data_IF_652688594420
#
_entry.id   IF_652688594420
#
_cell.length_a   1.000
_cell.length_b   1.000
_cell.length_c   1.000
_cell.angle_alpha   90.00
_cell.angle_beta   90.00
_cell.angle_gamma   90.00
#
_symmetry.space_group_name_H-M   'P 1'
#
loop_
_entity.id
_entity.type
_entity.pdbx_description
1 polymer ?
#
# COMPACT_ATOMS: atom_id res chain seq x y z
N UNK A 1 6.32 -9.95 -10.79
CA UNK A 1 4.68 -10.34 -10.32
C UNK A 1 4.97 -10.49 -9.16
N UNK A 2 3.51 -10.78 -8.57
CA UNK A 2 3.43 -11.15 -7.01
C UNK A 2 2.17 -12.30 -7.46
N UNK A 3 2.39 -12.83 -6.05
CA UNK A 3 1.52 -13.97 -5.54
C UNK A 3 1.63 -14.16 -4.18
N UNK A 4 0.50 -14.10 -3.11
CA UNK A 4 0.09 -14.74 -1.99
C UNK A 4 0.78 -15.58 -1.34
N UNK A 5 1.91 -15.57 -0.73
CA UNK A 5 2.57 -16.49 0.01
C UNK A 5 2.53 -16.69 1.84
N UNK A 6 2.85 -17.53 2.20
CA UNK A 6 3.38 -17.66 3.72
C UNK A 6 4.50 -16.86 4.05
N UNK A 7 4.39 -15.93 5.26
CA UNK A 7 5.07 -14.83 5.53
C UNK A 7 6.40 -15.47 5.48
N UNK A 8 6.70 -16.90 6.12
CA UNK A 8 7.94 -17.68 6.33
C UNK A 8 8.76 -18.43 5.36
N UNK A 9 7.81 -18.43 4.08
CA UNK A 9 8.44 -19.00 3.16
C UNK A 9 9.90 -18.94 2.90
N UNK A 10 10.82 -19.59 2.23
CA UNK A 10 12.17 -19.31 2.17
C UNK A 10 12.28 -19.62 0.32
N UNK A 11 12.73 -18.72 -0.21
CA UNK A 11 12.94 -18.20 -1.92
C UNK A 11 13.19 -19.60 -2.21
N UNK A 12 14.24 -20.20 -1.76
CA UNK A 12 15.16 -21.65 -1.72
C UNK A 12 14.07 -22.71 -2.38
N UNK A 13 12.78 -22.31 -1.28
CA UNK A 13 12.11 -23.46 -2.17
C UNK A 13 11.17 -23.35 -2.75
N UNK A 14 11.02 -22.49 -3.86
CA UNK A 14 10.49 -21.93 -5.23
C UNK A 14 11.22 -22.25 -6.20
N UNK A 15 11.19 -23.22 -6.83
CA UNK A 15 11.72 -23.31 -8.42
C UNK A 15 11.04 -22.43 -9.31
N UNK A 16 11.69 -22.13 -10.75
CA UNK A 16 11.04 -21.19 -11.05
C UNK A 16 9.30 -22.19 -12.04
N UNK A 17 9.50 -22.73 -11.94
CA UNK A 17 8.59 -23.77 -12.59
C UNK A 17 7.42 -23.88 -11.83
N UNK A 18 7.64 -24.05 -10.47
CA UNK A 18 6.47 -23.87 -9.58
C UNK A 18 6.11 -22.01 -8.97
N UNK A 19 6.49 -21.26 -9.36
CA UNK A 19 6.11 -20.03 -9.64
C UNK A 19 5.30 -19.50 -10.42
N UNK A 20 5.83 -20.54 -12.01
CA UNK A 20 5.11 -20.03 -12.87
C UNK A 20 3.94 -20.94 -12.93
N UNK A 21 3.92 -22.06 -12.76
CA UNK A 21 2.58 -22.88 -12.09
C UNK A 21 1.69 -22.04 -11.37
N UNK A 22 2.00 -22.01 -10.11
CA UNK A 22 0.93 -20.65 -9.29
C UNK A 22 0.67 -19.43 -10.12
N UNK A 23 1.61 -19.49 -10.92
CA UNK A 23 0.75 -17.50 -11.94
C UNK A 23 -0.25 -18.44 -12.85
N UNK A 24 -0.13 -19.38 -13.81
CA UNK A 24 -0.54 -20.13 -14.36
C UNK A 24 -2.56 -20.46 -13.83
N UNK A 25 -2.11 -21.05 -12.15
CA UNK A 25 -2.96 -21.12 -11.73
C UNK A 25 -4.28 -20.01 -11.11
N UNK A 26 -3.44 -19.10 -10.73
CA UNK A 26 -3.88 -18.12 -10.24
C UNK A 26 -4.57 -16.64 -11.28
N UNK A 27 -3.98 -16.99 -12.78
CA UNK A 27 -3.93 -16.06 -13.77
C UNK A 27 -4.76 -16.84 -14.87
N UNK A 28 -5.79 -18.07 -14.20
CA UNK A 28 -6.42 -19.22 -15.66
C UNK A 28 -7.61 -17.58 -15.97
N UNK A 29 -7.94 -17.72 -17.13
CA UNK A 29 -9.07 -17.00 -17.52
C UNK A 29 -10.00 -17.92 -18.47
N UNK A 30 -11.72 -17.80 -18.80
CA UNK A 30 -12.33 -18.79 -19.83
C UNK A 30 -11.51 -18.48 -20.74
N UNK A 31 -10.98 -17.34 -21.20
CA UNK A 31 -10.47 -17.24 -23.11
C UNK A 31 -9.30 -17.98 -23.42
N UNK A 32 -8.67 -18.39 -22.51
CA UNK A 32 -7.51 -19.48 -22.74
C UNK A 32 -6.16 -18.53 -23.11
N UNK A 33 -6.58 -17.23 -22.50
CA UNK A 33 -5.08 -16.37 -22.23
C UNK A 33 -4.34 -16.72 -21.07
N UNK A 34 -2.49 -16.97 -21.12
CA UNK A 34 -1.98 -17.25 -20.08
C UNK A 34 -1.07 -16.46 -20.17
N UNK A 35 0.21 -16.49 -19.38
CA UNK A 35 0.81 -15.40 -18.80
C UNK A 35 2.27 -15.56 -19.78
N UNK A 36 2.85 -14.47 -20.36
CA UNK A 36 3.95 -14.61 -21.26
C UNK A 36 5.40 -14.97 -20.20
N UNK A 37 5.70 -16.69 -20.14
CA UNK A 37 7.20 -16.49 -19.23
C UNK A 37 8.13 -15.81 -20.19
N UNK A 38 9.42 -15.91 -18.91
CA UNK A 38 10.38 -15.94 -18.68
C UNK A 38 11.46 -16.05 -17.72
N UNK A 39 12.83 -15.77 -18.02
CA UNK A 39 13.85 -15.90 -17.16
C UNK A 39 13.26 -15.24 -15.51
N UNK A 40 13.38 -15.97 -14.25
CA UNK A 40 13.00 -14.72 -13.13
C UNK A 40 14.22 -14.69 -12.62
N UNK A 41 14.56 -13.90 -13.04
CA UNK A 41 16.01 -12.99 -12.03
C UNK A 41 15.98 -12.69 -10.96
N UNK A 42 15.43 -12.17 -9.99
CA UNK A 42 14.66 -11.92 -8.86
C UNK A 42 13.55 -12.70 -8.25
N UNK A 43 13.63 -13.21 -6.92
CA UNK A 43 12.52 -13.95 -5.68
C UNK A 43 12.94 -12.68 -4.70
N UNK A 44 12.07 -12.75 -3.83
CA UNK A 44 11.49 -12.26 -2.52
C UNK A 44 10.23 -12.33 -2.06
N UNK A 45 10.55 -12.41 -0.98
CA UNK A 45 9.12 -12.44 0.26
C UNK A 45 8.88 -11.17 0.57
N UNK A 46 8.32 -10.59 0.46
CA UNK A 46 7.76 -9.25 0.67
C UNK A 46 6.81 -9.37 2.31
N UNK A 47 6.91 -9.03 3.38
CA UNK A 47 5.99 -9.16 4.63
C UNK A 47 5.10 -8.48 4.41
N UNK A 48 3.92 -8.81 4.78
CA UNK A 48 2.91 -7.38 4.23
C UNK A 48 2.85 -6.86 6.16
N UNK A 49 2.56 -5.25 5.98
CA UNK A 49 2.37 -4.67 7.54
C UNK A 49 2.47 -3.27 7.16
N UNK A 50 1.15 -2.95 7.92
CA UNK A 50 0.70 -1.73 8.39
C UNK A 50 1.80 -1.21 10.18
N UNK A 51 2.26 0.05 9.72
CA UNK A 51 2.45 0.57 10.88
C UNK A 51 2.46 2.42 10.96
N UNK A 52 1.89 3.40 11.95
CA UNK A 52 2.10 4.27 11.55
C UNK A 52 2.53 4.89 13.24
N UNK A 53 3.57 5.91 13.47
CA UNK A 53 4.47 6.38 14.82
C UNK A 53 3.50 7.87 14.61
N UNK A 54 2.98 7.98 15.90
CA UNK A 54 2.58 9.18 16.60
C UNK A 54 3.15 9.53 17.83
N UNK A 55 3.42 11.26 17.81
CA UNK A 55 3.75 12.11 16.38
C UNK A 55 4.74 11.85 15.70
N UNK A 56 4.94 12.25 14.79
CA UNK A 56 5.89 12.18 13.35
C UNK A 56 7.37 13.21 13.80
N UNK A 57 7.36 13.57 14.99
CA UNK A 57 8.57 14.77 15.50
C UNK A 57 8.63 14.16 16.85
N UNK A 58 9.72 14.61 17.19
CA UNK A 58 10.12 15.00 18.82
C UNK A 58 11.62 16.04 18.22
N UNK A 59 10.89 17.62 19.03
CA UNK A 59 11.84 18.60 19.05
C UNK A 59 12.16 18.54 18.08
N UNK A 60 13.49 19.09 17.83
CA UNK A 60 13.90 19.41 16.07
C UNK A 60 14.30 17.51 15.08
N UNK A 61 14.00 16.77 15.76
CA UNK A 61 14.25 15.64 14.88
C UNK A 61 12.82 15.12 14.30
N UNK A 62 12.79 14.83 13.29
CA UNK A 62 11.40 14.43 11.88
C UNK A 62 11.37 13.59 11.64
N UNK A 63 10.48 12.87 11.58
CA UNK A 63 10.03 11.42 10.84
C UNK A 63 9.59 11.46 9.68
N UNK A 64 9.74 10.88 8.43
CA UNK A 64 9.61 10.73 7.09
C UNK A 64 9.75 9.49 6.59
N UNK A 65 8.66 9.06 5.50
CA UNK A 65 8.38 7.91 5.14
C UNK A 65 8.44 6.01 6.10
N UNK A 66 9.12 5.71 5.57
CA UNK A 66 9.22 4.18 6.68
C UNK A 66 9.51 4.63 7.69
N UNK A 67 10.56 5.38 8.14
CA UNK A 67 11.02 5.79 9.48
C UNK A 67 9.56 6.02 10.22
N UNK A 68 8.81 6.70 9.99
CA UNK A 68 7.16 6.91 10.53
C UNK A 68 5.96 5.70 9.98
N UNK A 69 6.22 5.41 8.76
CA UNK A 69 5.09 4.66 8.72
C UNK A 69 4.90 3.58 7.40
N UNK A 70 4.58 2.94 7.43
CA UNK A 70 4.61 1.20 6.89
C UNK A 70 2.97 0.98 6.32
N UNK A 71 3.18 0.75 5.15
CA UNK A 71 1.54 0.25 4.26
C UNK A 71 2.09 -0.88 3.43
N UNK A 72 0.94 -2.01 3.02
CA UNK A 72 0.85 -2.62 2.69
C UNK A 72 0.94 -2.76 0.88
N UNK A 73 2.13 -3.88 0.16
CA UNK A 73 2.52 -2.65 -1.33
C UNK A 73 1.18 -2.92 -2.08
N UNK A 74 0.12 -3.29 -1.65
CA UNK A 74 -1.31 -3.74 -2.08
C UNK A 74 -2.05 -2.58 -2.79
N UNK A 75 -1.73 -1.27 -1.99
CA UNK A 75 -2.33 0.15 -2.46
C UNK A 75 -0.92 0.91 -2.88
N UNK A 76 -0.13 0.63 -3.32
CA UNK A 76 1.04 0.84 -3.95
C UNK A 76 1.43 2.30 -3.13
N UNK A 77 1.54 2.12 -1.58
CA UNK A 77 1.46 3.62 -1.32
C UNK A 77 2.75 4.54 -0.68
N UNK A 78 3.88 3.37 -0.41
CA UNK A 78 4.83 3.92 1.00
C UNK A 78 5.55 4.57 0.16
N UNK A 79 6.22 4.54 -1.31
CA UNK A 79 7.48 5.61 -1.65
C UNK A 79 6.19 7.19 -2.03
N UNK A 80 5.15 7.23 -1.82
CA UNK A 80 4.26 8.08 -2.76
C UNK A 80 3.85 8.84 -0.98
N UNK A 81 3.51 8.37 0.13
CA UNK A 81 4.02 8.99 1.27
C UNK A 81 5.18 9.48 1.75
N UNK A 82 5.88 8.90 1.59
CA UNK A 82 7.10 9.74 1.49
C UNK A 82 7.47 10.55 0.69
N UNK A 83 6.90 10.70 -0.57
CA UNK A 83 7.53 11.71 -1.08
C UNK A 83 6.14 12.95 -0.80
N UNK A 84 5.23 13.19 0.02
CA UNK A 84 4.55 13.69 0.08
C UNK A 84 4.50 14.57 1.86
N UNK A 85 5.68 13.53 2.48
CA UNK A 85 6.35 14.22 3.86
C UNK A 85 7.38 14.74 3.69
N UNK A 86 8.04 14.72 2.74
CA UNK A 86 9.21 15.38 2.11
C UNK A 86 8.91 16.69 1.54
N UNK A 87 7.90 17.05 0.76
CA UNK A 87 7.15 17.91 0.13
C UNK A 87 6.55 19.10 1.82
N UNK A 88 6.30 18.16 2.50
CA UNK A 88 5.69 19.38 3.49
C UNK A 88 6.49 19.62 4.18
N UNK A 89 7.43 18.87 4.92
CA UNK A 89 8.88 19.30 5.33
C UNK A 89 9.56 20.33 4.63
N UNK A 90 9.61 20.20 3.40
CA UNK A 90 10.19 21.44 2.37
C UNK A 90 9.39 22.54 2.40
N UNK A 91 8.47 22.65 2.55
CA UNK A 91 7.55 23.80 2.88
C UNK A 91 7.51 24.22 4.34
N UNK A 92 8.00 23.34 5.31
CA UNK A 92 8.09 23.82 6.36
C UNK A 92 9.48 24.51 6.88
N UNK A 93 10.33 23.73 5.96
CA UNK A 93 11.75 24.30 6.39
C UNK A 93 11.97 25.91 5.58
N UNK A 94 11.34 26.03 4.17
CA UNK A 94 11.53 27.33 3.38
C UNK A 94 10.76 28.50 4.23
N UNK A 95 10.08 27.95 4.90
CA UNK A 95 8.93 29.07 5.90
C UNK A 95 10.07 29.33 7.04
N UNK A 96 10.29 28.17 7.84
CA UNK A 96 11.32 28.77 8.88
C UNK A 96 12.42 29.32 8.49
N UNK A 97 13.14 28.95 7.47
CA UNK A 97 15.11 29.54 6.81
C UNK A 97 14.59 31.19 6.85
N UNK A 98 13.28 31.03 5.79
CA UNK A 98 13.45 32.69 5.15
C UNK A 98 12.89 33.55 5.92
N UNK A 99 11.84 32.52 7.04
CA UNK A 99 10.68 33.70 7.48
C UNK A 99 11.01 33.80 9.39
N UNK A 100 11.65 32.74 9.23
CA UNK A 100 11.60 32.67 11.05
C UNK A 100 10.11 32.05 11.39
N UNK A 101 9.32 31.20 10.65
CA UNK A 101 8.30 30.50 11.06
C UNK A 101 8.37 29.56 10.99
N UNK A 102 7.30 29.28 12.65
CA UNK A 102 7.66 27.29 12.94
C UNK A 102 6.42 27.36 13.01
N UNK A 103 5.63 27.70 12.56
CA UNK A 103 4.28 27.19 12.62
C UNK A 103 3.94 25.63 11.96
N UNK A 104 4.29 25.97 10.65
CA UNK A 104 4.22 24.53 10.37
C UNK A 104 5.50 23.50 9.96
N UNK A 105 6.67 23.68 10.76
CA UNK A 105 6.82 22.53 11.47
C UNK A 105 6.57 21.97 13.01
N UNK A 106 5.60 22.96 13.52
CA UNK A 106 4.82 22.69 14.59
C UNK A 106 3.45 22.09 14.18
N UNK A 107 2.96 22.16 13.24
CA UNK A 107 2.37 20.92 12.66
C UNK A 107 2.38 20.35 11.73
N UNK A 108 3.67 19.89 11.39
CA UNK A 108 4.41 18.62 10.67
C UNK A 108 3.34 17.37 10.73
N UNK A 109 3.72 17.15 12.07
CA UNK A 109 3.16 15.68 11.89
C UNK A 109 1.01 15.38 12.25
N UNK A 110 0.77 16.51 12.82
CA UNK A 110 -0.98 16.57 12.06
C UNK A 110 -0.77 16.61 10.88
N UNK A 111 -0.26 17.62 9.71
CA UNK A 111 -0.65 17.36 8.86
C UNK A 111 -0.52 15.92 8.08
N UNK A 112 0.99 15.65 7.87
CA UNK A 112 1.55 14.54 7.35
C UNK A 112 0.55 13.66 7.91
N UNK A 113 -0.29 13.07 9.16
CA UNK A 113 -1.15 12.24 9.31
C UNK A 113 -2.08 12.26 8.80
N UNK A 114 -2.73 13.42 8.62
CA UNK A 114 -4.18 13.58 7.78
C UNK A 114 -4.25 12.51 6.44
N UNK A 115 -3.13 12.60 5.93
CA UNK A 115 -2.81 11.97 4.51
C UNK A 115 -2.55 10.62 4.41
N UNK A 116 -1.14 10.39 5.89
CA UNK A 116 -1.08 8.80 5.99
C UNK A 116 -2.33 7.78 6.56
N UNK A 117 -3.47 8.53 7.72
CA UNK A 117 -3.82 7.87 7.79
C UNK A 117 -4.86 7.14 6.54
N UNK A 118 -5.46 7.99 5.67
CA UNK A 118 -6.28 7.99 4.43
C UNK A 118 -5.30 6.61 3.42
N UNK A 119 -4.37 7.23 3.37
CA UNK A 119 -3.66 5.95 2.32
C UNK A 119 -3.84 4.82 3.04
N UNK A 120 -3.26 4.30 4.36
CA UNK A 120 -3.36 3.21 5.19
C UNK A 120 -4.32 2.90 4.91
N UNK A 121 -5.70 3.50 5.59
CA UNK A 121 -6.96 3.06 5.51
C UNK A 121 -7.23 1.97 3.83
N UNK A 122 -7.04 3.56 3.02
CA UNK A 122 -7.18 2.29 1.31
C UNK A 122 -5.78 1.35 1.14
N UNK A 123 -4.70 1.58 1.41
CA UNK A 123 -3.43 0.08 1.21
C UNK A 123 -4.81 -1.04 2.32
N UNK A 124 -4.93 -1.10 3.65
CA UNK A 124 -6.04 -2.42 4.08
C UNK A 124 -6.89 -2.56 3.66
N UNK A 125 -7.74 -1.68 2.89
CA UNK A 125 -9.25 -1.88 2.35
C UNK A 125 -8.78 -2.67 1.21
N UNK A 126 -8.08 -2.25 -0.04
CA UNK A 126 -7.17 -3.15 -1.05
C UNK A 126 -6.78 -4.58 -0.74
N UNK A 127 -5.79 -4.82 0.83
CA UNK A 127 -5.53 -6.07 0.85
C UNK A 127 -6.89 -7.09 1.58
N UNK A 128 -7.99 -6.27 2.39
CA UNK A 128 -8.45 -7.31 2.87
C UNK A 128 -9.55 -7.54 1.44
N UNK A 129 -9.93 -6.92 0.39
CA UNK A 129 -10.62 -7.27 -0.64
C UNK A 129 -9.65 -8.32 -1.31
N UNK A 130 -8.10 -8.38 -1.65
CA UNK A 130 -7.78 -8.94 -2.98
C UNK A 130 -6.48 -10.35 -2.27
N UNK A 131 -7.13 -10.34 -0.62
CA UNK A 131 -5.88 -11.49 -0.28
C UNK A 131 -6.95 -12.53 0.33
N UNK A 132 -6.41 -13.42 0.23
CA UNK A 132 -7.13 -14.83 1.39
C UNK A 132 -6.61 -14.74 2.96
N UNK A 133 -7.48 -14.49 3.98
CA UNK A 133 -6.54 -14.35 5.45
C UNK A 133 -7.18 -15.83 5.76
N UNK A 134 -5.82 -16.30 6.62
CA UNK A 134 -5.98 -17.61 6.94
C UNK A 134 -7.15 -17.69 8.01
N UNK A 135 -7.87 -18.63 8.08
CA UNK A 135 -9.05 -18.85 9.39
C UNK A 135 -10.01 -17.73 8.68
N UNK A 136 -9.85 -17.58 7.95
CA UNK A 136 -11.22 -16.85 7.48
C UNK A 136 -12.54 -17.78 6.83
N UNK A 137 -13.64 -17.64 7.75
CA UNK A 137 -15.03 -18.35 6.90
C UNK A 137 -15.77 -18.17 5.98
N UNK A 138 -16.74 -18.70 5.29
CA UNK A 138 -17.74 -18.51 4.21
C UNK A 138 -17.90 -17.38 4.18
N UNK A 139 -19.08 -16.99 5.50
CA UNK A 139 -19.45 -15.44 5.79
C UNK A 139 -18.26 -14.12 5.05
N UNK A 140 -16.99 -14.32 5.76
CA UNK A 140 -15.70 -13.47 5.38
C UNK A 140 -15.79 -13.72 4.10
N UNK A 141 -15.56 -14.83 3.22
CA UNK A 141 -15.60 -15.14 1.91
C UNK A 141 -16.66 -14.16 0.59
N UNK A 142 -17.41 -14.59 1.19
CA UNK A 142 -18.95 -14.13 0.66
C UNK A 142 -18.90 -12.26 0.94
N UNK A 143 -18.60 -11.66 1.93
CA UNK A 143 -18.56 -10.22 2.17
C UNK A 143 -16.85 -9.68 1.08
N UNK A 144 -16.35 -10.19 1.31
CA UNK A 144 -15.09 -9.87 0.16
C UNK A 144 -15.35 -10.15 -1.20
N UNK A 145 -16.40 -10.93 -2.18
CA UNK A 145 -16.95 -11.11 -2.99
C UNK A 145 -17.78 -10.08 -3.29
N UNK A 146 -18.60 -9.86 -2.41
CA UNK A 146 -19.69 -9.16 -2.60
C UNK A 146 -19.04 -7.31 -2.34
N UNK A 147 -17.81 -7.00 -1.84
CA UNK A 147 -17.56 -5.80 -1.70
C UNK A 147 -16.76 -5.75 -3.44
N UNK A 148 -15.99 -6.67 -3.96
CA UNK A 148 -15.28 -6.93 -5.27
C UNK A 148 -16.09 -6.08 -6.32
N UNK A 149 -17.03 -7.46 -6.44
CA UNK A 149 -18.34 -7.30 -7.25
C UNK A 149 -19.55 -5.36 -7.29
N UNK A 150 -18.97 -4.90 -6.28
CA UNK A 150 -19.61 -3.36 -5.66
C UNK A 150 -18.39 -2.69 -6.22
N UNK A 151 -17.49 -2.99 -6.20
CA UNK A 151 -16.23 -1.96 -6.50
C UNK A 151 -16.33 -2.34 -8.33
N UNK A 152 -16.41 -2.62 -8.95
CA UNK A 152 -15.90 -3.41 -10.10
C UNK A 152 -17.76 -3.21 -11.16
N UNK A 153 -18.43 -3.11 -10.89
CA UNK A 153 -19.82 -3.08 -10.78
C UNK A 153 -20.75 -1.38 -11.00
N UNK A 154 -20.13 -0.93 -9.69
CA UNK A 154 -20.73 0.84 -9.42
C UNK A 154 -19.64 1.68 -10.09
N UNK A 155 -20.17 2.61 -10.34
CA UNK A 155 -19.49 3.66 -11.13
C UNK A 155 -18.90 4.75 -9.76
N UNK A 156 -19.96 4.71 -8.66
CA UNK A 156 -19.56 5.07 -7.37
C UNK A 156 -18.22 4.18 -6.85
N UNK A 157 -18.56 2.94 -6.63
CA UNK A 157 -17.50 2.08 -6.01
C UNK A 157 -16.15 2.38 -7.09
N UNK A 158 -16.27 2.06 -8.34
CA UNK A 158 -14.66 1.99 -8.88
C UNK A 158 -14.41 3.91 -9.47
N UNK A 159 -15.23 4.88 -9.12
CA UNK A 159 -14.81 5.92 -8.86
C UNK A 159 -14.28 6.50 -7.11
N UNK A 160 -14.48 5.81 -6.00
CA UNK A 160 -13.74 5.89 -4.68
C UNK A 160 -12.38 4.64 -4.91
N UNK A 161 -12.24 3.76 -5.49
CA UNK A 161 -11.21 3.16 -5.86
C UNK A 161 -10.24 3.92 -6.99
N UNK A 162 -10.53 4.95 -7.82
CA UNK A 162 -9.60 5.35 -8.84
C UNK A 162 -9.09 6.53 -8.29
N UNK A 163 -10.04 7.54 -7.41
CA UNK A 163 -9.35 9.02 -6.82
C UNK A 163 -8.03 8.27 -5.36
N UNK A 164 -8.34 7.48 -5.07
CA UNK A 164 -7.77 6.84 -4.06
C UNK A 164 -6.35 6.10 -4.59
N UNK A 165 -6.90 5.50 -5.57
CA UNK A 165 -5.17 4.81 -6.34
C UNK A 165 -4.46 6.33 -7.08
N UNK A 166 -5.06 6.64 -7.64
CA UNK A 166 -4.27 8.15 -7.90
C UNK A 166 -3.38 8.70 -7.16
N UNK A 167 -4.18 8.60 -6.09
CA UNK A 167 -3.64 9.49 -4.76
C UNK A 167 -4.33 10.78 -4.55
N UNK A 168 -4.72 10.64 -3.43
CA UNK A 168 -5.64 12.25 -2.83
C UNK A 168 -4.48 13.41 -3.04
N UNK A 169 -4.87 14.50 -2.85
CA UNK A 169 -4.30 15.78 -2.87
C UNK A 169 -3.32 16.26 -1.17
N UNK A 170 -2.52 16.84 -1.90
CA UNK A 170 -1.49 17.10 -0.68
C UNK A 170 -1.91 18.50 -0.08
N UNK A 171 -1.84 18.61 0.56
CA UNK A 171 -1.99 19.90 1.40
C UNK A 171 -0.57 20.91 1.58
#
# INVERSE_FOLDING_TARGET
>A
MYFQCSPTEKTDNWSDEKIWAEFRARLETSDGWVPKEGPIFSKTVIGMRSLVVEPMRYGRLFLAGDAAHVVPPTGAKGLNLAASDAQILAKAFVAFYKSNQSDLLDQYSATALRRVWKATRFSWWMTSMLHTFPGADEFQHRLQLAELDYVTGSRAGAAALAENYVGLPIE
#
